data_IF_205694934911
#
_entry.id   IF_205694934911
#
_cell.length_a   1.000
_cell.length_b   1.000
_cell.length_c   1.000
_cell.angle_alpha   90.00
_cell.angle_beta   90.00
_cell.angle_gamma   90.00
#
_symmetry.space_group_name_H-M   'P 1'
#
loop_
_entity.id
_entity.type
_entity.pdbx_description
1 polymer ?
#
# COMPACT_ATOMS: atom_id res chain seq x y z
N UNK A 1 7.94 20.80 -10.59
CA UNK A 1 7.61 20.50 -9.19
C UNK A 1 5.82 19.62 -9.30
N UNK A 2 6.06 18.55 -8.72
CA UNK A 2 4.70 17.73 -7.98
C UNK A 2 3.91 18.72 -7.63
N UNK A 3 2.51 19.55 -8.34
CA UNK A 3 1.16 20.50 -7.81
C UNK A 3 0.67 19.90 -6.66
N UNK A 4 -0.03 18.39 -6.80
CA UNK A 4 -0.69 17.87 -6.03
C UNK A 4 -0.88 16.52 -6.04
N UNK A 5 -0.95 15.62 -5.05
CA UNK A 5 -1.34 14.74 -4.29
C UNK A 5 -2.51 14.05 -3.75
N UNK A 6 -3.45 13.53 -4.42
CA UNK A 6 -4.55 12.50 -4.15
C UNK A 6 -4.60 11.88 -2.51
N UNK A 7 -3.60 11.00 -2.72
CA UNK A 7 -3.67 9.55 -2.31
C UNK A 7 -2.23 9.59 -2.07
N UNK A 8 -1.87 9.32 -0.82
CA UNK A 8 -0.47 9.31 0.01
C UNK A 8 -0.71 7.70 0.55
N UNK A 9 -0.33 6.75 -0.01
CA UNK A 9 -0.22 5.02 1.19
C UNK A 9 1.30 4.87 1.70
N UNK A 10 0.78 5.47 2.62
CA UNK A 10 2.25 5.03 3.76
C UNK A 10 2.76 3.53 4.40
N UNK A 11 4.05 3.38 4.53
CA UNK A 11 4.35 1.90 4.89
C UNK A 11 4.13 1.90 6.55
N UNK A 12 3.63 2.84 7.01
CA UNK A 12 3.69 3.47 9.08
C UNK A 12 5.24 3.80 9.04
N UNK A 13 6.00 4.04 8.65
CA UNK A 13 7.30 5.11 9.11
C UNK A 13 6.49 6.48 9.66
N UNK A 14 7.19 6.07 10.87
CA UNK A 14 6.48 7.58 12.43
C UNK A 14 6.86 8.75 11.52
N UNK A 15 6.64 9.59 11.46
CA UNK A 15 6.65 11.25 11.03
C UNK A 15 6.53 11.96 9.59
N UNK A 16 6.04 10.46 8.74
CA UNK A 16 6.11 10.48 6.95
C UNK A 16 4.38 11.08 6.95
N UNK A 17 3.32 10.67 7.72
CA UNK A 17 2.26 11.34 7.32
C UNK A 17 2.15 12.75 7.80
N UNK A 18 2.63 12.92 8.92
CA UNK A 18 2.75 14.27 9.46
C UNK A 18 3.49 14.61 8.41
N UNK A 19 4.69 15.19 7.96
CA UNK A 19 5.65 15.69 6.81
C UNK A 19 4.85 15.67 5.10
N UNK A 20 4.18 14.92 5.00
CA UNK A 20 3.03 14.74 3.93
C UNK A 20 1.90 15.96 4.05
N UNK A 21 1.13 15.57 5.17
CA UNK A 21 -0.03 16.61 5.49
C UNK A 21 0.19 18.01 5.62
N UNK A 22 1.75 18.27 5.99
CA UNK A 22 2.46 19.41 6.13
C UNK A 22 2.70 20.18 4.58
N UNK A 23 2.86 19.55 4.08
CA UNK A 23 3.31 19.84 2.57
C UNK A 23 1.81 20.05 1.07
N UNK A 24 1.66 18.93 1.63
CA UNK A 24 0.10 18.84 0.81
C UNK A 24 -1.02 18.69 1.84
N UNK A 25 -1.53 19.44 2.17
CA UNK A 25 -2.61 19.68 3.97
C UNK A 25 -4.08 19.01 2.96
N UNK A 26 -4.44 18.45 1.72
CA UNK A 26 -5.39 17.99 1.27
C UNK A 26 -5.27 16.37 1.11
N UNK A 27 -4.06 15.81 0.71
CA UNK A 27 -3.76 14.54 0.76
C UNK A 27 -4.44 13.74 1.47
N UNK A 28 -5.31 12.63 1.33
CA UNK A 28 -5.65 11.63 1.94
C UNK A 28 -4.34 10.35 2.59
N UNK A 29 -4.09 10.51 3.34
CA UNK A 29 -3.11 9.63 4.17
C UNK A 29 -3.42 8.50 4.40
N UNK A 30 -3.37 7.66 3.87
CA UNK A 30 -3.40 6.08 4.15
C UNK A 30 -2.41 5.01 4.42
N UNK A 31 -2.72 4.08 5.45
CA UNK A 31 -1.88 2.79 5.69
C UNK A 31 -1.64 2.04 4.31
N UNK A 32 -0.67 1.36 3.68
CA UNK A 32 -0.89 0.28 2.55
C UNK A 32 -1.31 -1.02 3.51
N UNK A 33 -2.53 -1.04 2.83
CA UNK A 33 -2.76 -2.46 3.07
C UNK A 33 -1.88 -3.73 3.47
N UNK A 34 -1.18 -3.60 2.36
CA UNK A 34 -0.30 -4.57 2.44
C UNK A 34 1.18 -4.84 3.06
N UNK A 35 1.46 -3.51 3.61
CA UNK A 35 2.67 -2.86 4.60
C UNK A 35 1.09 -3.86 5.84
N UNK A 36 0.36 -3.62 6.18
CA UNK A 36 -0.25 -4.26 7.83
C UNK A 36 -0.19 -5.83 7.44
N UNK A 37 -0.67 -6.13 5.99
CA UNK A 37 -0.64 -7.87 6.05
C UNK A 37 0.82 -8.37 6.13
N UNK A 38 1.94 -7.88 5.42
CA UNK A 38 2.88 -8.56 5.60
C UNK A 38 3.82 -7.98 7.13
N UNK A 39 3.58 -7.13 7.80
CA UNK A 39 3.70 -7.06 9.08
C UNK A 39 2.70 -8.04 10.36
N UNK A 40 1.84 -7.81 10.19
CA UNK A 40 1.18 -9.27 10.67
C UNK A 40 1.48 -10.97 10.42
N UNK A 41 2.21 -10.61 9.09
CA UNK A 41 2.56 -11.97 9.15
C UNK A 41 3.90 -12.75 9.59
N UNK A 42 4.47 -11.63 10.14
CA UNK A 42 5.58 -11.71 11.08
C UNK A 42 5.54 -12.75 12.26
N UNK A 43 4.06 -12.82 12.50
CA UNK A 43 4.31 -13.79 13.60
C UNK A 43 3.50 -15.23 13.29
N UNK A 44 2.92 -14.81 12.49
CA UNK A 44 2.48 -16.23 11.64
C UNK A 44 3.41 -17.56 11.50
N UNK A 45 3.27 -18.59 11.67
CA UNK A 45 3.81 -19.88 11.72
C UNK A 45 3.41 -20.66 9.57
N UNK A 46 4.19 -20.80 9.68
CA UNK A 46 3.99 -21.36 7.76
C UNK A 46 2.57 -21.78 7.67
N UNK A 47 2.72 -23.36 8.26
CA UNK A 47 1.04 -24.05 7.83
C UNK A 47 -0.08 -23.39 8.55
N UNK A 48 -0.57 -22.39 8.69
CA UNK A 48 -1.37 -21.31 8.98
C UNK A 48 -1.56 -19.96 8.00
N UNK A 49 -0.30 -20.01 7.81
CA UNK A 49 -0.36 -18.28 6.60
C UNK A 49 -1.35 -18.48 5.84
N UNK A 50 -1.76 -19.41 4.64
CA UNK A 50 -2.85 -19.35 4.29
C UNK A 50 -3.79 -19.07 4.32
N UNK A 51 -4.29 -19.61 5.74
CA UNK A 51 -5.59 -19.38 6.20
C UNK A 51 -5.91 -18.23 6.79
N UNK A 52 -4.66 -17.37 7.58
CA UNK A 52 -4.90 -16.00 8.28
C UNK A 52 -5.05 -15.18 7.32
N UNK A 53 -4.64 -15.13 5.65
CA UNK A 53 -4.15 -14.35 4.84
C UNK A 53 -5.57 -14.15 4.24
N UNK A 54 -6.43 -15.75 4.20
CA UNK A 54 -7.85 -15.44 4.06
C UNK A 54 -8.67 -15.06 5.03
N UNK A 55 -7.96 -14.90 5.81
CA UNK A 55 -9.02 -14.07 7.53
C UNK A 55 -9.01 -12.59 6.78
N UNK A 56 -7.75 -12.56 7.25
CA UNK A 56 -7.25 -10.97 7.12
C UNK A 56 -8.02 -10.04 5.68
N UNK A 57 -8.06 -11.01 4.25
CA UNK A 57 -8.48 -10.80 3.36
C UNK A 57 -10.18 -10.03 3.42
N UNK A 58 -11.22 -10.60 4.50
CA UNK A 58 -12.13 -10.18 4.43
C UNK A 58 -12.07 -8.86 4.88
N UNK A 59 -11.42 -8.65 5.88
CA UNK A 59 -11.35 -7.21 5.98
C UNK A 59 -11.27 -5.96 5.12
N UNK A 60 -10.17 -6.27 3.98
CA UNK A 60 -9.73 -4.92 3.50
C UNK A 60 -10.99 -5.48 1.88
N UNK A 61 -11.76 -6.08 1.91
CA UNK A 61 -12.35 -6.49 0.89
C UNK A 61 -13.89 -6.43 1.54
N UNK A 62 -14.21 -5.93 2.45
CA UNK A 62 -15.38 -5.66 2.79
C UNK A 62 -16.32 -4.64 2.46
N UNK A 63 -17.25 -4.92 2.09
CA UNK A 63 -18.14 -3.48 1.43
C UNK A 63 -18.59 -2.49 2.03
N UNK A 64 -18.44 -2.07 3.55
CA UNK A 64 -18.24 -1.23 4.67
C UNK A 64 -17.19 -1.06 5.64
N UNK A 65 -17.21 -0.06 5.70
CA UNK A 65 -16.50 -0.02 7.56
C UNK A 65 -16.84 -1.13 8.56
N UNK A 66 -18.33 -1.23 8.84
CA UNK A 66 -18.58 -1.81 9.93
C UNK A 66 -18.64 -3.29 9.64
N UNK A 67 -18.84 -3.34 8.63
CA UNK A 67 -18.23 -5.22 8.22
C UNK A 67 -16.99 -5.70 7.73
N UNK A 68 -16.04 -4.17 7.81
CA UNK A 68 -14.24 -4.45 7.73
C UNK A 68 -14.12 -4.67 9.28
N UNK A 69 -14.97 -3.77 10.56
CA UNK A 69 -14.71 -4.39 11.54
C UNK A 69 -15.14 -6.06 11.89
N UNK A 70 -16.74 -6.40 11.78
CA UNK A 70 -17.02 -7.42 12.13
C UNK A 70 -15.75 -8.28 11.57
N UNK A 71 -15.51 -8.22 10.49
CA UNK A 71 -14.39 -9.06 9.67
C UNK A 71 -13.03 -9.05 10.79
N UNK A 72 -12.88 -8.06 10.96
CA UNK A 72 -11.76 -7.91 12.15
C UNK A 72 -11.62 -9.28 13.56
N UNK A 73 -13.04 -8.60 13.91
CA UNK A 73 -13.46 -9.15 15.33
C UNK A 73 -13.28 -11.04 14.97
N UNK A 74 -14.13 -11.41 13.52
CA UNK A 74 -13.59 -12.92 13.30
C UNK A 74 -12.53 -12.98 13.44
N UNK A 75 -11.38 -12.44 12.99
CA UNK A 75 -9.99 -12.97 13.02
C UNK A 75 -9.50 -12.91 14.19
N UNK A 76 -10.05 -11.72 15.31
CA UNK A 76 -9.64 -12.29 16.33
C UNK A 76 -10.08 -12.95 17.38
N UNK A 77 -11.63 -13.52 17.10
CA UNK A 77 -11.84 -14.72 17.54
C UNK A 77 -11.16 -15.99 17.33
N UNK A 78 -11.13 -16.20 15.77
CA UNK A 78 -10.46 -17.58 15.00
C UNK A 78 -8.72 -17.55 15.65
N UNK A 79 -8.20 -16.27 16.03
CA UNK A 79 -6.49 -16.41 15.79
C UNK A 79 -6.14 -15.71 16.70
N UNK A 80 -6.73 -14.54 17.05
CA UNK A 80 -6.03 -13.90 18.28
C UNK A 80 -5.41 -14.18 19.70
N UNK A 81 -5.93 -15.67 20.02
CA UNK A 81 -5.57 -16.23 21.33
C UNK A 81 -4.26 -17.13 20.72
N UNK A 82 -4.23 -17.57 19.22
CA UNK A 82 -2.47 -18.35 19.31
C UNK A 82 -1.12 -17.02 18.49
N UNK A 83 -2.31 -15.85 18.00
CA UNK A 83 -1.57 -14.74 17.02
C UNK A 83 -2.13 -13.59 17.16
N UNK A 84 -1.91 -13.22 18.98
CA UNK A 84 -2.35 -12.59 19.19
C UNK A 84 -1.82 -10.53 18.49
N UNK A 85 -0.29 -10.99 18.06
CA UNK A 85 0.57 -9.82 17.22
C UNK A 85 -0.13 -9.58 16.02
N UNK A 86 -1.33 -10.55 15.74
CA UNK A 86 -1.75 -10.65 13.88
C UNK A 86 -2.70 -9.45 13.99
N UNK A 87 -3.36 -9.08 15.69
CA UNK A 87 -5.00 -8.75 15.82
C UNK A 87 -3.93 -6.85 16.35
N UNK A 88 -3.17 -7.00 17.00
CA UNK A 88 -2.69 -5.71 17.08
C UNK A 88 -2.01 -5.18 16.10
N UNK A 89 -1.47 -5.70 15.30
CA UNK A 89 -1.17 -5.00 13.72
C UNK A 89 -2.34 -4.36 13.36
N UNK A 90 -3.22 -5.30 13.38
CA UNK A 90 -4.49 -4.54 12.72
C UNK A 90 -5.34 -3.31 13.28
N UNK A 91 -5.14 -3.24 14.78
CA UNK A 91 -6.54 -2.70 15.79
C UNK A 91 -5.24 -1.24 15.69
N UNK A 92 -3.69 -1.45 15.56
CA UNK A 92 -2.81 -0.08 15.29
C UNK A 92 -3.22 0.71 14.23
N UNK A 93 -3.22 0.44 12.88
CA UNK A 93 -3.21 0.20 12.21
C UNK A 93 -4.68 0.87 11.68
N UNK A 94 -5.86 0.44 12.38
CA UNK A 94 -7.48 0.58 11.81
C UNK A 94 -7.58 2.00 11.63
N UNK A 95 -7.63 3.17 12.62
CA UNK A 95 -7.61 4.35 12.15
C UNK A 95 -7.10 4.78 10.95
N UNK A 96 -5.86 4.47 10.74
CA UNK A 96 -5.31 4.77 9.35
C UNK A 96 -5.75 4.17 8.01
N UNK A 97 -6.27 3.03 8.24
CA UNK A 97 -6.81 1.96 7.29
C UNK A 97 -8.55 2.09 7.02
N UNK A 98 -9.13 2.85 7.80
CA UNK A 98 -10.34 2.38 7.63
C UNK A 98 -10.15 3.96 6.15
N UNK A 99 -9.83 5.11 6.26
CA UNK A 99 -10.34 5.53 5.26
C UNK A 99 -9.88 5.14 3.65
N UNK A 100 -9.56 4.33 3.64
CA UNK A 100 -9.12 3.45 2.51
C UNK A 100 -10.70 2.39 1.97
N UNK A 101 -11.22 1.97 3.02
CA UNK A 101 -12.84 1.40 2.85
C UNK A 101 -13.41 2.90 1.99
N UNK A 102 -13.86 3.79 2.23
CA UNK A 102 -14.23 4.97 1.41
C UNK A 102 -14.60 5.19 0.37
N UNK A 103 -13.36 4.08 -0.22
CA UNK A 103 -12.81 4.17 -1.92
C UNK A 103 -13.86 2.79 -2.54
N UNK A 104 -14.38 3.03 -3.52
CA UNK A 104 -15.29 1.92 -4.30
C UNK A 104 -14.43 1.33 -4.36
N UNK A 105 -14.82 0.03 -4.72
CA UNK A 105 -14.02 -1.53 -5.17
C UNK A 105 -13.04 -1.09 -6.20
N UNK A 106 -12.96 -0.75 -7.31
CA UNK A 106 -12.25 0.07 -8.31
C UNK A 106 -11.34 0.24 -7.98
N UNK A 107 -11.82 1.56 -7.41
CA UNK A 107 -10.22 2.50 -7.03
C UNK A 107 -9.74 1.55 -5.91
N UNK A 108 -10.26 0.93 -4.56
CA UNK A 108 -9.41 0.16 -3.83
C UNK A 108 -8.60 -0.56 -4.50
N UNK A 109 -8.72 -1.77 -5.73
CA UNK A 109 -8.13 -2.46 -6.24
C UNK A 109 -6.93 -1.69 -7.06
N UNK A 110 -6.79 -0.75 -7.18
CA UNK A 110 -5.61 -0.10 -7.83
C UNK A 110 -4.87 0.29 -6.40
N UNK A 111 -5.15 1.11 -5.55
CA UNK A 111 -4.80 1.34 -4.12
C UNK A 111 -3.49 0.46 -3.23
N UNK A 112 -5.03 -0.59 -3.27
CA UNK A 112 -4.22 -1.60 -2.49
C UNK A 112 -2.98 -2.75 -3.38
N UNK A 113 -3.26 -2.67 -4.15
CA UNK A 113 -2.17 -3.43 -5.63
C UNK A 113 -0.69 -3.23 -5.42
N UNK A 114 0.29 -4.03 -5.06
CA UNK A 114 1.21 -4.08 -4.96
C UNK A 114 2.30 -4.24 -6.35
N UNK A 115 1.68 -4.64 -7.15
CA UNK A 115 2.69 -5.01 -8.15
C UNK A 115 3.55 -4.13 -8.64
N UNK A 116 3.12 -2.74 -8.37
CA UNK A 116 4.19 -1.68 -8.93
C UNK A 116 5.33 -1.76 -8.44
N UNK A 117 5.31 -1.46 -6.75
CA UNK A 117 5.84 -1.28 -5.72
C UNK A 117 7.03 -2.50 -5.48
N UNK A 118 6.31 -3.85 -5.65
CA UNK A 118 7.06 -5.00 -5.65
C UNK A 118 7.49 -5.30 -6.37
N UNK A 119 7.49 -4.97 -8.13
CA UNK A 119 8.15 -5.03 -9.32
C UNK A 119 9.29 -4.05 -8.80
N UNK A 120 9.34 -2.88 -8.62
CA UNK A 120 10.20 -2.20 -8.59
C UNK A 120 11.39 -2.59 -7.30
N UNK A 121 10.71 -2.96 -6.08
CA UNK A 121 11.90 -3.42 -5.22
C UNK A 121 12.29 -5.00 -5.88
N UNK A 122 11.73 -5.56 -6.66
CA UNK A 122 12.51 -6.75 -6.77
C UNK A 122 13.94 -6.55 -7.96
N UNK A 123 13.47 -5.99 -8.65
CA UNK A 123 14.65 -4.93 -9.49
C UNK A 123 15.33 -4.92 -8.57
N UNK A 124 15.59 -4.07 -7.72
CA UNK A 124 16.25 -2.96 -7.17
C UNK A 124 17.48 -4.21 -6.43
N UNK A 125 16.56 -5.15 -5.61
CA UNK A 125 17.03 -6.29 -5.04
C UNK A 125 17.91 -7.05 -5.69
N UNK A 126 17.64 -7.43 -7.16
CA UNK A 126 18.07 -8.25 -8.21
C UNK A 126 19.58 -7.31 -8.37
N UNK A 127 20.22 -6.41 -8.49
CA UNK A 127 20.62 -5.50 -8.53
C UNK A 127 21.62 -5.47 -7.56
N UNK A 128 21.35 -5.25 -6.21
CA UNK A 128 22.21 -5.37 -4.80
C UNK A 128 22.75 -6.37 -5.18
N UNK A 129 21.97 -7.50 -4.75
CA UNK A 129 21.86 -8.82 -4.64
C UNK A 129 23.59 -9.32 -4.51
N UNK A 130 24.15 -8.94 -5.41
CA UNK A 130 25.55 -9.55 -5.73
C UNK A 130 26.63 -8.51 -5.16
N UNK A 131 25.59 -8.15 -4.07
CA UNK A 131 26.92 -6.66 -3.34
C UNK A 131 26.53 -7.34 -2.39
N UNK A 132 27.81 -7.58 -1.37
CA UNK A 132 28.12 -7.92 -0.04
C UNK A 132 27.64 -6.61 0.57
N UNK A 133 28.75 -5.64 0.41
CA UNK A 133 28.91 -4.46 0.95
C UNK A 133 28.87 -3.17 -0.15
N UNK A 134 28.60 -1.63 0.22
CA UNK A 134 28.75 -0.97 -0.09
C UNK A 134 30.06 0.12 0.41
N UNK A 135 31.38 0.92 -0.84
CA UNK A 135 32.03 1.34 -0.17
C UNK A 135 31.63 2.71 0.39
N UNK A 136 30.69 3.54 -0.22
CA UNK A 136 29.72 4.63 0.45
C UNK A 136 28.46 4.87 0.44
N UNK A 137 27.78 5.49 1.18
CA UNK A 137 26.55 5.76 0.42
C UNK A 137 26.25 6.56 -1.09
N UNK A 138 27.10 7.17 -1.48
CA UNK A 138 27.25 7.48 -2.78
C UNK A 138 27.30 6.73 -3.84
N UNK A 139 28.24 5.38 -3.07
CA UNK A 139 28.20 4.29 -4.26
C UNK A 139 26.85 3.38 -4.43
N UNK A 140 26.30 3.36 -3.35
CA UNK A 140 25.14 2.79 -3.29
C UNK A 140 23.96 3.60 -3.95
N UNK A 141 23.87 4.70 -3.39
CA UNK A 141 22.80 6.02 -4.29
C UNK A 141 23.39 5.91 -6.19
N UNK A 142 24.38 5.62 -6.70
CA UNK A 142 24.66 6.22 -7.65
C UNK A 142 24.21 4.36 -8.21
N UNK A 143 24.23 3.24 -7.49
CA UNK A 143 23.79 2.06 -8.38
C UNK A 143 22.04 1.62 -8.41
N UNK A 144 21.23 2.83 -7.08
CA UNK A 144 20.47 2.51 -7.05
C UNK A 144 19.40 3.44 -7.92
N UNK A 145 19.81 4.81 -8.60
CA UNK A 145 20.12 5.54 -9.41
C UNK A 145 19.94 4.68 -10.80
N UNK A 146 21.08 4.34 -11.45
CA UNK A 146 21.32 3.51 -12.79
C UNK A 146 20.05 2.42 -12.54
N UNK A 147 19.68 2.11 -11.69
CA UNK A 147 19.00 0.74 -11.43
C UNK A 147 16.95 1.14 -11.97
N UNK A 148 16.60 2.30 -11.29
CA UNK A 148 15.87 2.94 -11.52
C UNK A 148 15.54 3.67 -13.05
N UNK A 149 16.16 4.74 -13.35
CA UNK A 149 17.01 4.92 -14.71
C UNK A 149 16.71 3.52 -15.52
N UNK A 150 16.96 1.99 -15.60
CA UNK A 150 16.78 1.12 -16.39
C UNK A 150 15.18 0.54 -16.26
N UNK A 151 14.79 0.65 -15.38
CA UNK A 151 13.00 0.41 -14.88
C UNK A 151 12.80 1.39 -15.89
N UNK A 152 12.42 0.61 -17.28
CA UNK A 152 11.14 1.47 -18.11
C UNK A 152 10.42 2.33 -17.60
N UNK A 153 10.38 3.44 -17.61
CA UNK A 153 8.73 4.01 -17.35
C UNK A 153 7.89 4.43 -18.65
N UNK A 154 7.78 3.45 -19.80
CA UNK A 154 6.86 3.05 -20.79
C UNK A 154 6.40 2.00 -20.13
N UNK A 155 5.38 1.91 -19.18
CA UNK A 155 4.01 1.51 -19.54
C UNK A 155 2.93 2.68 -19.52
N UNK A 156 2.65 2.55 -20.88
CA UNK A 156 1.31 3.55 -21.53
C UNK A 156 1.90 5.37 -21.32
N UNK A 157 0.92 5.57 -22.42
CA UNK A 157 1.00 7.12 -22.29
C UNK A 157 0.47 8.03 -21.51
N UNK A 158 -0.17 8.71 -22.12
CA UNK A 158 -0.55 10.19 -21.35
C UNK A 158 -1.66 9.50 -20.27
N UNK A 159 -2.52 8.63 -20.79
CA UNK A 159 -3.83 8.03 -20.23
C UNK A 159 -3.34 7.08 -18.97
N UNK A 160 -2.22 6.96 -18.87
CA UNK A 160 -1.94 6.18 -17.84
C UNK A 160 -1.66 4.41 -18.29
N UNK A 161 -0.73 3.53 -17.44
CA UNK A 161 -0.14 2.21 -17.35
C UNK A 161 -0.49 1.04 -18.22
N UNK A 162 -1.70 1.54 -18.57
CA UNK A 162 -2.62 0.49 -19.06
C UNK A 162 -2.69 -1.03 -17.69
N UNK A 163 -3.24 -0.13 -16.61
CA UNK A 163 -3.75 -0.64 -15.52
C UNK A 163 -5.28 -1.51 -15.77
N UNK A 164 -5.08 -2.82 -15.84
CA UNK A 164 -6.67 -2.86 -15.78
C UNK A 164 -8.05 -2.18 -15.22
N UNK A 165 -8.81 -1.49 -15.37
CA UNK A 165 -9.96 -0.81 -14.72
C UNK A 165 -9.36 0.24 -14.11
N UNK A 166 -8.47 1.45 -14.88
CA UNK A 166 -7.65 2.53 -14.52
C UNK A 166 -8.46 3.49 -14.85
N UNK A 167 -9.18 3.09 -16.26
CA UNK A 167 -10.69 4.33 -16.45
C UNK A 167 -11.81 4.03 -15.80
N UNK A 168 -12.16 3.40 -15.40
CA UNK A 168 -12.77 3.41 -14.20
C UNK A 168 -12.74 4.01 -12.68
N UNK A 169 -11.49 3.47 -12.28
CA UNK A 169 -10.76 4.31 -11.11
C UNK A 169 -10.71 6.02 -11.11
N UNK A 170 -10.02 6.00 -12.50
CA UNK A 170 -10.39 7.88 -12.59
C UNK A 170 -11.12 8.46 -12.44
N UNK A 171 -12.22 7.74 -13.41
CA UNK A 171 -13.89 8.62 -13.09
C UNK A 171 -14.29 8.59 -11.54
N UNK A 172 -13.74 7.87 -10.69
CA UNK A 172 -14.07 7.83 -9.66
C UNK A 172 -13.54 8.53 -9.03
N UNK A 173 -11.87 9.00 -8.76
CA UNK A 173 -10.87 10.31 -8.45
C UNK A 173 -11.42 11.35 -9.08
N UNK A 174 -12.42 11.46 -10.54
CA UNK A 174 -12.54 12.53 -10.67
C UNK A 174 -13.68 13.40 -9.40
N UNK A 175 -14.56 12.28 -9.37
CA UNK A 175 -15.86 12.36 -8.23
C UNK A 175 -15.55 12.52 -6.68
N UNK A 176 -14.52 11.94 -6.17
CA UNK A 176 -13.85 11.93 -5.30
C UNK A 176 -13.05 12.83 -4.81
N UNK A 177 -12.53 13.44 -5.84
CA UNK A 177 -11.48 14.47 -5.61
C UNK A 177 -11.55 15.84 -6.54
N UNK A 178 -13.26 16.76 -6.42
CA UNK A 178 -13.65 17.45 -7.44
C UNK A 178 -12.60 18.97 -7.60
N UNK A 179 -12.30 18.94 -8.82
CA UNK A 179 -11.38 20.24 -9.11
C UNK A 179 -9.35 20.03 -8.64
N UNK A 180 -9.56 18.90 -8.57
CA UNK A 180 -7.85 18.00 -8.29
C UNK A 180 -7.43 17.62 -9.15
N UNK A 181 -7.98 17.24 -10.41
CA UNK A 181 -7.58 16.32 -11.43
C UNK A 181 -7.54 17.66 -12.93
N UNK A 182 -6.56 17.57 -13.48
CA UNK A 182 -6.59 17.87 -14.75
C UNK A 182 -6.97 17.51 -15.73
N UNK A 183 -8.57 17.89 -16.08
CA UNK A 183 -9.29 17.39 -16.92
C UNK A 183 -9.33 17.98 -18.28
#
# INVERSE_FOLDING_TARGET
PLRDVLIACCDGLTGLPEAITSVFPDTVVQTCVVHVIRNAMRFVSYSDRKKIVASMKTIYTAPTGEAAELALKGLDTDWGRQYPGVVDVWQRAWNEFIPFLDYPPELRRIVYTTNAIESINFQLRKITKTRGHFPSDEAAMKLLYLGLRNISSKRGGDSGTGTHGWKTALNTLVVLFPGRLPL
#
